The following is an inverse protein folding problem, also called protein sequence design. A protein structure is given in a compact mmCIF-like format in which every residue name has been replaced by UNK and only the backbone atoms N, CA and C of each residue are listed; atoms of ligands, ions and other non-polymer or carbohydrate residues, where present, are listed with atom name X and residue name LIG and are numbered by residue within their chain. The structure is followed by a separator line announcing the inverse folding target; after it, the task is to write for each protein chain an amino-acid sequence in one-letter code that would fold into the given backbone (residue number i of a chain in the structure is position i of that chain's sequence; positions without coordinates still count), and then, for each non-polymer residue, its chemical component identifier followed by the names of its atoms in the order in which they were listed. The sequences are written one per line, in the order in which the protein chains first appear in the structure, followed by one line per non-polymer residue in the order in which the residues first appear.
data_IF_756738923633
#
_entry.id   IF_756738923633
#
_cell.length_a   1.000
_cell.length_b   1.000
_cell.length_c   1.000
_cell.angle_alpha   90.00
_cell.angle_beta   90.00
_cell.angle_gamma   90.00
#
_symmetry.space_group_name_H-M   'P 1'
#
loop_
_entity.id
_entity.type
_entity.pdbx_description
1 polymer ?
#
# COMPACT_ATOMS: atom_id res chain seq x y z
N UNK A 1 15.48 -19.71 51.50
CA UNK A 1 16.53 -19.65 50.65
C UNK A 1 15.16 -18.96 49.32
N UNK A 2 14.72 -18.14 49.07
CA UNK A 2 14.10 -17.73 47.72
C UNK A 2 15.07 -17.04 46.33
N UNK A 3 14.75 -18.01 45.51
CA UNK A 3 14.88 -17.98 44.51
C UNK A 3 13.90 -16.79 43.58
N UNK A 4 14.81 -15.69 43.33
CA UNK A 4 13.68 -14.70 42.58
C UNK A 4 14.52 -14.78 40.88
N UNK A 5 13.72 -15.94 40.26
CA UNK A 5 13.69 -15.40 38.61
C UNK A 5 13.88 -14.38 38.14
N UNK A 6 14.98 -13.92 37.82
CA UNK A 6 15.81 -12.76 37.12
C UNK A 6 15.40 -12.61 35.91
N UNK A 7 14.37 -12.31 35.49
CA UNK A 7 14.22 -11.58 33.80
C UNK A 7 15.65 -10.55 33.47
N UNK A 8 16.37 -11.20 32.81
CA UNK A 8 17.92 -10.78 32.62
C UNK A 8 17.77 -9.63 31.90
N UNK A 9 16.90 -8.58 32.26
CA UNK A 9 17.30 -6.96 31.43
C UNK A 9 18.22 -6.25 32.38
N UNK A 10 19.15 -5.92 31.59
CA UNK A 10 20.05 -4.74 32.35
C UNK A 10 19.20 -3.70 32.70
N UNK A 11 18.89 -3.56 34.05
CA UNK A 11 18.10 -2.11 34.98
C UNK A 11 18.78 -1.37 34.22
N UNK A 12 18.55 -0.30 33.12
CA UNK A 12 19.33 0.96 32.87
C UNK A 12 18.08 2.17 32.91
N UNK A 13 18.85 2.86 33.73
CA UNK A 13 18.05 3.91 33.87
C UNK A 13 18.34 5.11 33.04
N UNK A 14 17.33 5.91 32.13
CA UNK A 14 17.85 6.22 30.72
C UNK A 14 18.25 7.59 31.27
N UNK A 15 17.92 8.01 32.47
CA UNK A 15 18.39 9.35 33.15
C UNK A 15 19.59 9.67 33.91
N UNK A 16 20.08 7.88 34.27
CA UNK A 16 21.34 8.13 35.24
C UNK A 16 22.66 7.74 34.41
N UNK A 17 22.43 7.09 32.79
CA UNK A 17 23.67 6.61 32.50
C UNK A 17 22.79 6.86 30.94
N UNK A 18 22.63 8.12 30.20
CA UNK A 18 22.21 8.35 29.24
C UNK A 18 23.13 7.78 27.59
N UNK A 19 23.91 7.87 27.96
CA UNK A 19 25.31 7.30 27.04
C UNK A 19 25.30 5.85 26.83
N UNK A 20 25.03 4.97 27.35
CA UNK A 20 24.80 3.99 27.89
C UNK A 20 23.61 3.35 27.38
N UNK A 21 22.46 4.02 27.41
CA UNK A 21 21.13 3.95 26.76
C UNK A 21 21.09 4.36 25.42
N UNK A 22 21.76 5.34 25.05
CA UNK A 22 22.35 5.66 23.58
C UNK A 22 22.53 4.22 22.55
N UNK A 23 23.71 4.27 23.64
CA UNK A 23 24.25 2.58 23.01
C UNK A 23 23.05 1.49 22.52
N UNK A 24 22.31 1.66 23.64
CA UNK A 24 21.56 0.41 23.68
C UNK A 24 20.40 0.56 22.43
N UNK A 25 19.99 1.58 22.64
CA UNK A 25 19.27 1.92 21.62
C UNK A 25 19.68 1.59 19.74
N UNK A 26 20.68 2.08 19.45
CA UNK A 26 22.01 2.23 18.67
C UNK A 26 21.54 0.36 17.93
N UNK A 27 22.28 -0.35 19.35
CA UNK A 27 22.20 -1.78 18.77
C UNK A 27 20.71 -3.00 18.87
N UNK A 28 19.94 -1.98 19.36
CA UNK A 28 18.44 -2.74 19.10
C UNK A 28 17.64 -1.86 17.92
N UNK A 29 18.56 -1.55 17.27
CA UNK A 29 17.68 -0.52 15.93
C UNK A 29 18.42 -1.61 14.66
N UNK A 30 19.43 -1.60 15.33
CA UNK A 30 20.57 -2.71 13.99
C UNK A 30 19.96 -3.57 14.51
N UNK A 31 19.92 -4.22 15.28
CA UNK A 31 19.63 -6.07 15.65
C UNK A 31 17.86 -6.08 14.82
N UNK A 32 16.81 -4.70 15.06
CA UNK A 32 15.81 -4.92 14.86
C UNK A 32 15.81 -4.65 13.09
N UNK A 33 16.52 -3.82 12.67
CA UNK A 33 16.66 -3.90 10.89
C UNK A 33 17.26 -5.25 10.24
N UNK A 34 18.60 -6.04 11.07
CA UNK A 34 18.68 -7.11 10.53
C UNK A 34 17.93 -8.27 10.99
N UNK A 35 16.82 -8.12 11.96
CA UNK A 35 15.65 -9.26 12.29
C UNK A 35 14.58 -9.22 10.82
N UNK A 36 14.49 -7.92 10.25
CA UNK A 36 13.59 -7.44 9.44
C UNK A 36 13.82 -8.47 7.91
N UNK A 37 15.08 -7.59 8.16
CA UNK A 37 15.97 -8.57 6.83
C UNK A 37 15.98 -9.75 6.62
N UNK A 38 16.69 -10.89 7.51
CA UNK A 38 16.24 -11.77 7.91
C UNK A 38 14.36 -12.56 7.31
N UNK A 39 13.57 -11.88 7.89
CA UNK A 39 12.13 -12.29 7.69
C UNK A 39 12.05 -12.45 5.94
N UNK A 40 12.77 -11.22 6.03
CA UNK A 40 12.16 -10.72 4.48
C UNK A 40 12.71 -11.77 3.33
N UNK A 41 14.15 -12.10 3.45
CA UNK A 41 15.10 -13.35 3.22
C UNK A 41 14.11 -14.33 3.04
N UNK A 42 14.06 -14.83 4.49
CA UNK A 42 13.13 -16.53 4.60
C UNK A 42 11.79 -16.29 3.53
N UNK A 43 11.16 -15.17 3.61
CA UNK A 43 9.81 -14.93 2.75
C UNK A 43 10.22 -15.70 1.44
N UNK A 44 11.63 -14.64 0.54
CA UNK A 44 11.83 -15.10 -0.48
C UNK A 44 12.38 -16.26 -0.74
N UNK A 45 13.27 -17.02 0.24
CA UNK A 45 13.36 -18.35 0.21
C UNK A 45 12.34 -19.53 -0.07
N UNK A 46 11.23 -19.57 0.60
CA UNK A 46 10.43 -20.33 0.99
C UNK A 46 9.35 -20.02 -0.24
N UNK A 47 8.97 -18.88 -0.86
CA UNK A 47 8.15 -18.89 -1.46
C UNK A 47 8.44 -18.28 -2.87
N UNK A 48 10.07 -17.91 -3.29
CA UNK A 48 10.51 -17.09 -4.41
C UNK A 48 10.16 -15.61 -5.29
N UNK A 49 10.58 -15.49 -5.64
CA UNK A 49 10.42 -14.31 -6.44
C UNK A 49 11.25 -12.95 -6.55
N UNK A 50 12.49 -13.65 -6.22
CA UNK A 50 13.97 -12.63 -6.26
C UNK A 50 13.92 -12.20 -7.00
N UNK A 51 13.60 -12.43 -8.14
CA UNK A 51 13.57 -12.08 -9.93
C UNK A 51 12.87 -10.62 -10.09
N UNK A 52 11.70 -10.65 -9.20
CA UNK A 52 10.25 -9.89 -9.25
C UNK A 52 11.00 -8.32 -8.73
N UNK A 53 11.70 -8.34 -7.76
CA UNK A 53 12.42 -7.31 -6.67
C UNK A 53 13.32 -6.46 -6.64
N UNK A 54 13.89 -6.30 -8.09
CA UNK A 54 14.95 -5.69 -8.43
C UNK A 54 14.55 -3.78 -8.83
N UNK A 55 13.90 -3.27 -8.46
CA UNK A 55 12.90 -2.15 -8.38
C UNK A 55 13.41 -1.72 -7.25
N UNK A 56 13.35 -0.09 -7.40
CA UNK A 56 13.94 0.70 -6.13
C UNK A 56 13.39 0.34 -4.63
N UNK A 57 12.59 -0.22 -4.49
CA UNK A 57 11.93 -0.65 -3.37
C UNK A 57 12.31 -2.02 -2.72
N UNK A 58 13.48 -2.84 -3.46
CA UNK A 58 13.45 -4.17 -3.18
C UNK A 58 15.09 -4.18 -2.29
N UNK A 59 15.16 -5.47 -2.06
CA UNK A 59 16.13 -5.68 -0.91
C UNK A 59 17.68 -5.85 -1.12
N UNK A 60 17.72 -5.34 -3.07
CA UNK A 60 18.70 -5.27 -3.67
C UNK A 60 19.13 -4.14 -3.66
N UNK A 61 18.31 -3.06 -3.74
CA UNK A 61 18.44 -1.63 -3.83
C UNK A 61 19.27 -1.30 -2.01
N UNK A 62 19.68 -1.74 -1.31
CA UNK A 62 20.08 -1.69 -0.06
C UNK A 62 21.04 -1.74 -0.12
N UNK A 63 22.09 -2.56 -1.41
CA UNK A 63 23.64 -2.30 -1.32
C UNK A 63 24.23 -1.78 -2.34
N UNK A 64 23.60 -0.70 -3.01
CA UNK A 64 23.85 -0.30 -4.07
C UNK A 64 23.92 1.22 -4.14
N UNK A 65 23.51 2.15 -2.95
CA UNK A 65 23.35 3.47 -3.14
C UNK A 65 24.68 4.07 -2.61
N UNK A 66 25.26 4.18 -3.78
CA UNK A 66 26.41 4.53 -3.95
C UNK A 66 26.06 6.06 -4.85
N UNK A 67 26.39 7.44 -4.26
CA UNK A 67 25.77 8.72 -4.65
C UNK A 67 26.32 8.68 -6.20
N UNK A 68 25.67 8.75 -7.37
CA UNK A 68 26.28 8.90 -8.38
C UNK A 68 25.34 9.70 -9.60
N UNK A 69 25.77 10.91 -9.79
CA UNK A 69 24.70 11.59 -11.49
C UNK A 69 23.66 11.71 -11.89
N UNK A 70 22.80 11.78 -12.28
CA UNK A 70 21.60 11.24 -12.66
C UNK A 70 21.12 11.37 -14.07
N UNK A 71 22.41 11.24 -14.79
CA UNK A 71 22.68 10.28 -16.27
C UNK A 71 22.92 9.27 -16.32
N UNK A 72 23.50 8.20 -15.27
CA UNK A 72 24.03 6.97 -15.26
C UNK A 72 22.82 6.21 -14.88
N UNK A 73 21.54 6.82 -14.15
CA UNK A 73 20.76 6.61 -13.30
C UNK A 73 19.38 5.81 -14.65
N UNK A 74 19.74 6.72 -15.55
CA UNK A 74 18.64 5.94 -16.75
C UNK A 74 18.48 5.14 -17.74
N UNK A 75 20.27 5.19 -18.06
CA UNK A 75 21.49 3.96 -18.50
C UNK A 75 20.76 2.77 -17.83
N UNK A 76 21.46 2.68 -16.61
CA UNK A 76 21.38 1.36 -15.78
C UNK A 76 19.90 1.24 -15.51
N UNK A 77 18.73 1.93 -15.68
CA UNK A 77 17.41 1.66 -15.78
C UNK A 77 17.45 1.26 -16.98
N UNK A 78 17.06 1.16 -18.22
CA UNK A 78 17.23 0.87 -19.43
C UNK A 78 17.69 -0.58 -19.33
N UNK A 79 19.17 -0.57 -18.82
CA UNK A 79 19.33 -1.83 -19.29
C UNK A 79 18.90 -3.20 -18.06
N UNK A 80 18.52 -2.67 -16.62
CA UNK A 80 17.87 -3.20 -16.15
C UNK A 80 16.77 -3.57 -16.57
N UNK A 81 15.83 -3.12 -17.32
CA UNK A 81 14.53 -3.40 -17.86
C UNK A 81 15.07 -4.39 -18.86
N UNK A 82 15.60 -4.00 -19.92
CA UNK A 82 16.25 -4.98 -21.21
C UNK A 82 16.89 -6.54 -20.71
N UNK A 83 17.77 -6.37 -19.32
CA UNK A 83 17.70 -7.51 -18.80
C UNK A 83 16.82 -8.43 -18.21
N UNK A 84 15.72 -7.91 -17.61
CA UNK A 84 14.96 -8.28 -17.25
C UNK A 84 13.69 -8.57 -18.62
N UNK A 85 13.10 -8.34 -19.45
CA UNK A 85 13.15 -8.89 -20.64
C UNK A 85 13.94 -9.94 -21.41
N UNK A 86 14.94 -10.20 -21.10
CA UNK A 86 15.90 -10.85 -21.74
C UNK A 86 15.44 -12.75 -20.47
N UNK A 87 15.55 -12.27 -19.26
CA UNK A 87 15.10 -13.39 -18.56
C UNK A 87 14.29 -14.03 -18.41
N UNK A 88 13.36 -13.07 -19.03
CA UNK A 88 11.58 -13.62 -19.36
C UNK A 88 11.56 -14.12 -20.70
N UNK A 89 12.41 -13.88 -21.46
CA UNK A 89 12.24 -14.53 -23.05
C UNK A 89 11.74 -13.47 -23.96
N UNK A 90 11.64 -12.34 -23.61
CA UNK A 90 11.00 -11.38 -24.43
C UNK A 90 12.20 -10.86 -24.97
N UNK A 91 12.46 -11.25 -26.12
CA UNK A 91 13.44 -10.41 -27.34
C UNK A 91 12.61 -10.11 -28.31
N UNK A 92 12.40 -8.75 -28.22
CA UNK A 92 11.67 -8.07 -29.62
C UNK A 92 12.70 -7.66 -30.76
N UNK A 93 12.90 -8.07 -31.73
CA UNK A 93 13.40 -7.86 -32.74
C UNK A 93 12.44 -7.24 -33.63
N UNK A 94 12.82 -6.14 -33.87
CA UNK A 94 12.31 -5.24 -34.71
C UNK A 94 12.29 -5.77 -36.45
N UNK A 95 11.69 -6.26 -37.09
CA UNK A 95 12.23 -6.84 -38.13
C UNK A 95 11.56 -5.71 -39.31
N UNK A 96 12.23 -5.00 -40.00
CA UNK A 96 11.49 -4.02 -41.10
C UNK A 96 11.87 -4.56 -42.36
N UNK A 97 10.77 -4.08 -43.46
CA UNK A 97 10.38 -4.60 -44.50
C UNK A 97 10.48 -3.41 -44.98
N UNK A 98 10.65 -3.73 -46.55
CA UNK A 98 10.83 -3.17 -47.60
C UNK A 98 9.27 -3.04 -47.97
N UNK A 99 8.87 -1.71 -49.18
CA UNK A 99 7.26 -1.72 -49.50
C UNK A 99 7.58 -2.85 -50.58
N UNK A 100 8.70 -3.77 -51.38
CA UNK A 100 8.35 -4.27 -52.01
C UNK A 100 8.67 -6.09 -51.01
N UNK A 101 8.27 -6.01 -49.56
CA UNK A 101 7.95 -7.35 -48.47
C UNK A 101 9.31 -7.64 -48.36
N UNK A 102 10.65 -7.15 -48.59
CA UNK A 102 11.69 -7.82 -48.75
C UNK A 102 12.24 -7.35 -47.20
N UNK A 103 12.78 -8.31 -46.38
CA UNK A 103 13.70 -7.68 -45.12
C UNK A 103 14.59 -6.93 -45.32
N UNK A 104 14.68 -5.91 -44.79
CA UNK A 104 15.98 -4.76 -44.82
C UNK A 104 16.72 -5.14 -43.97
N UNK A 105 17.66 -6.40 -44.37
CA UNK A 105 18.99 -7.08 -43.94
C UNK A 105 20.43 -6.06 -43.77
N UNK A 106 20.72 -5.93 -42.63
CA UNK A 106 22.04 -4.67 -41.65
C UNK A 106 23.35 -4.96 -42.20
N UNK A 107 22.89 -5.83 -43.82
CA UNK A 107 24.37 -6.43 -44.30
C UNK A 107 24.83 -5.65 -46.26
N UNK A 108 23.47 -5.21 -46.59
CA UNK A 108 23.69 -4.83 -48.24
C UNK A 108 24.08 -3.70 -48.18
N UNK A 109 24.70 -3.10 -49.41
CA UNK A 109 25.29 -1.48 -49.79
C UNK A 109 24.56 -0.45 -49.24
N UNK A 110 22.56 -0.58 -49.42
CA UNK A 110 21.76 0.11 -48.74
C UNK A 110 22.03 0.29 -47.48
N UNK A 111 22.30 -0.39 -47.07
CA UNK A 111 22.24 0.00 -44.98
C UNK A 111 22.90 1.19 -44.10
N UNK A 112 23.43 2.06 -45.27
CA UNK A 112 24.11 3.33 -44.33
C UNK A 112 22.98 4.04 -44.20
N UNK A 113 21.84 4.09 -44.64
CA UNK A 113 20.82 4.90 -43.83
C UNK A 113 19.59 4.36 -43.69
N UNK A 114 18.94 4.52 -42.50
CA UNK A 114 17.83 3.74 -42.43
C UNK A 114 16.97 4.71 -43.12
N UNK A 115 16.47 3.84 -44.18
CA UNK A 115 14.94 4.41 -44.52
C UNK A 115 14.12 5.27 -44.15
N UNK A 116 14.40 6.54 -44.83
CA UNK A 116 13.47 7.65 -43.82
C UNK A 116 12.15 7.75 -44.30
N UNK A 117 11.07 6.71 -43.47
CA UNK A 117 9.96 6.48 -43.88
C UNK A 117 9.74 8.16 -43.48
N UNK A 118 8.50 8.62 -44.60
CA UNK A 118 7.73 9.78 -44.46
C UNK A 118 6.78 8.84 -43.80
N UNK A 119 6.08 9.70 -42.97
CA UNK A 119 4.77 9.29 -42.79
C UNK A 119 3.63 9.91 -43.10
N UNK A 120 3.13 9.18 -44.39
CA UNK A 120 1.53 8.86 -44.78
C UNK A 120 0.35 9.58 -44.08
N UNK A 121 0.34 11.19 -44.76
CA UNK A 121 -0.98 11.73 -43.37
C UNK A 121 -1.99 10.90 -43.91
N UNK A 122 -2.92 10.93 -43.20
CA UNK A 122 -4.60 10.61 -43.47
C UNK A 122 -5.36 11.30 -44.03
N UNK A 123 -6.07 10.76 -44.46
CA UNK A 123 -7.45 11.27 -45.73
C UNK A 123 -7.50 12.58 -44.95
N UNK A 124 -7.66 12.54 -43.29
CA UNK A 124 -8.77 13.65 -42.43
C UNK A 124 -7.43 14.54 -42.35
N UNK A 125 -7.87 16.09 -41.83
CA UNK A 125 -7.40 16.51 -41.29
C UNK A 125 -6.81 16.23 -39.89
N UNK A 126 -5.67 15.73 -39.58
CA UNK A 126 -5.01 15.31 -38.51
C UNK A 126 -4.20 16.81 -37.78
N UNK A 127 -4.34 16.89 -36.11
CA UNK A 127 -3.53 18.06 -35.78
C UNK A 127 -4.16 19.04 -35.56
N UNK A 128 -5.66 19.08 -35.73
CA UNK A 128 -6.70 20.65 -35.19
C UNK A 128 -6.87 19.85 -34.06
N UNK A 129 -5.67 20.68 -32.76
CA UNK A 129 -6.63 21.48 -31.81
C UNK A 129 -7.39 22.71 -31.37
N UNK A 130 -7.63 21.99 -30.33
CA UNK A 130 -8.96 23.55 -29.76
C UNK A 130 -7.95 24.31 -28.92
N UNK A 131 -8.17 25.84 -29.33
CA UNK A 131 -7.65 26.62 -28.19
C UNK A 131 -5.98 26.72 -28.44
N UNK A 132 -5.39 26.29 -29.65
CA UNK A 132 -4.30 26.70 -29.45
C UNK A 132 -3.48 25.02 -28.83
N UNK A 133 -4.08 24.60 -28.39
CA UNK A 133 -3.01 23.03 -27.87
C UNK A 133 -2.56 22.29 -28.96
N UNK A 134 -1.50 21.58 -28.66
CA UNK A 134 -1.00 20.97 -29.52
C UNK A 134 -1.16 19.28 -29.26
N UNK A 135 -1.74 19.09 -28.45
CA UNK A 135 -2.47 17.72 -27.85
C UNK A 135 -3.85 17.82 -27.72
N UNK A 136 -4.17 16.83 -27.47
CA UNK A 136 -5.95 16.32 -27.55
C UNK A 136 -6.50 16.40 -25.85
N UNK A 137 -7.36 16.70 -25.18
CA UNK A 137 -8.08 16.42 -24.29
C UNK A 137 -8.19 14.70 -23.94
N UNK A 138 -7.18 14.68 -22.83
CA UNK A 138 -7.65 13.25 -22.47
C UNK A 138 -5.62 12.55 -22.52
N UNK A 139 -5.15 13.80 -23.23
CA UNK A 139 -3.90 13.34 -23.60
C UNK A 139 -2.85 12.96 -21.92
N UNK A 140 -3.46 13.65 -21.52
CA UNK A 140 -2.65 13.65 -19.49
C UNK A 140 -3.45 13.23 -18.59
N UNK A 141 -3.20 12.68 -17.45
CA UNK A 141 -3.67 12.10 -16.14
C UNK A 141 -2.82 12.53 -15.48
N UNK A 142 -3.47 13.13 -14.53
CA UNK A 142 -2.69 13.53 -12.99
C UNK A 142 -3.55 12.46 -12.10
N UNK A 143 -2.67 12.06 -11.29
CA UNK A 143 -2.80 10.76 -10.14
C UNK A 143 -3.43 11.51 -9.11
N UNK A 144 -2.83 12.29 -8.45
CA UNK A 144 -3.21 12.73 -7.02
C UNK A 144 -4.91 13.61 -7.69
N UNK A 145 -4.86 14.48 -8.69
CA UNK A 145 -6.07 14.99 -8.60
C UNK A 145 -7.70 13.80 -9.42
N UNK A 146 -6.92 13.02 -9.83
CA UNK A 146 -7.51 11.71 -10.46
C UNK A 146 -8.53 12.56 -11.81
N UNK A 147 -7.48 13.46 -12.31
CA UNK A 147 -8.72 13.89 -13.75
C UNK A 147 -7.78 13.71 -14.96
N UNK A 148 -8.55 13.77 -16.00
CA UNK A 148 -7.85 14.22 -17.15
C UNK A 148 -7.55 15.59 -18.06
N UNK A 149 -6.46 15.82 -18.35
CA UNK A 149 -6.11 16.72 -18.73
C UNK A 149 -5.33 17.14 -20.20
N UNK A 150 -4.50 18.16 -20.73
CA UNK A 150 -4.08 18.24 -21.95
C UNK A 150 -2.44 17.73 -21.73
N UNK A 151 -1.72 17.45 -22.33
CA UNK A 151 -0.50 17.23 -22.15
C UNK A 151 0.55 18.20 -22.55
N UNK A 152 0.19 19.03 -23.25
CA UNK A 152 1.18 20.20 -23.56
C UNK A 152 1.39 21.07 -22.53
N UNK A 153 0.35 21.73 -21.42
CA UNK A 153 0.65 22.24 -20.47
C UNK A 153 -0.20 21.62 -19.04
N UNK A 154 -0.54 20.50 -19.09
CA UNK A 154 -1.25 19.99 -18.09
C UNK A 154 -1.87 20.46 -17.27
N UNK A 155 -2.57 21.41 -17.80
CA UNK A 155 -3.98 22.19 -18.19
C UNK A 155 -4.87 20.99 -17.46
N UNK A 156 -5.90 20.79 -15.97
CA UNK A 156 -6.77 19.64 -16.14
C UNK A 156 -8.37 20.75 -16.36
N UNK A 157 -8.40 21.49 -17.36
CA UNK A 157 -9.44 21.97 -17.61
C UNK A 157 -9.69 22.23 -18.82
N UNK A 158 -10.98 21.55 -19.02
CA UNK A 158 -11.61 20.93 -20.73
C UNK A 158 -11.46 22.49 -21.23
N UNK A 159 -11.18 22.32 -22.45
CA UNK A 159 -11.06 23.71 -22.95
C UNK A 159 -10.71 25.25 -22.75
N UNK A 160 -9.58 24.82 -21.72
CA UNK A 160 -8.89 25.97 -21.65
C UNK A 160 -7.62 26.89 -22.79
N UNK A 161 -7.94 27.66 -22.76
CA UNK A 161 -6.12 28.20 -23.65
C UNK A 161 -4.97 27.47 -23.68
N UNK A 162 -4.27 27.15 -24.45
CA UNK A 162 -2.78 26.66 -23.90
C UNK A 162 -1.93 27.74 -23.29
N UNK A 163 -1.47 27.47 -22.18
CA UNK A 163 -0.42 28.56 -21.43
C UNK A 163 0.75 27.96 -21.90
N UNK A 164 1.33 26.79 -22.59
CA UNK A 164 2.38 26.88 -23.18
C UNK A 164 3.82 26.22 -22.03
N UNK A 165 4.96 26.42 -21.89
CA UNK A 165 6.00 25.60 -21.42
C UNK A 165 5.98 26.13 -20.07
N UNK A 166 5.52 27.71 -20.17
CA UNK A 166 5.39 28.03 -18.60
C UNK A 166 4.40 27.93 -17.71
N UNK A 167 3.43 27.74 -18.50
CA UNK A 167 2.24 27.23 -17.70
C UNK A 167 2.41 25.82 -17.33
N UNK A 168 2.69 25.30 -18.30
CA UNK A 168 3.06 23.54 -17.93
C UNK A 168 3.18 23.62 -16.38
N UNK A 169 4.52 24.18 -16.52
CA UNK A 169 5.55 24.28 -14.55
C UNK A 169 4.41 25.08 -13.62
N UNK A 170 3.61 25.97 -14.36
CA UNK A 170 2.98 26.52 -12.91
C UNK A 170 1.80 25.76 -13.09
N UNK A 171 1.17 25.09 -14.02
CA UNK A 171 0.02 23.84 -13.23
C UNK A 171 0.53 22.71 -12.89
N UNK A 172 1.37 22.38 -13.43
CA UNK A 172 2.55 21.09 -12.14
C UNK A 172 2.44 21.53 -10.99
N UNK A 173 2.97 22.62 -10.68
CA UNK A 173 2.98 22.95 -9.37
C UNK A 173 2.56 23.22 -8.38
N UNK A 174 0.98 23.99 -9.19
CA UNK A 174 -0.29 24.15 -8.63
C UNK A 174 -1.03 23.04 -8.51
N UNK A 175 -0.97 22.13 -9.46
CA UNK A 175 -2.12 20.95 -9.68
C UNK A 175 -1.00 19.88 -8.50
N UNK A 176 0.32 19.83 -8.14
CA UNK A 176 0.96 19.08 -7.27
C UNK A 176 0.95 19.70 -5.87
N UNK A 177 0.42 21.08 -5.61
CA UNK A 177 0.25 22.01 -4.45
C UNK A 177 -1.34 21.57 -4.03
N UNK A 178 -2.45 21.53 -4.85
CA UNK A 178 -3.62 21.35 -4.65
C UNK A 178 -4.25 19.84 -4.30
N UNK A 179 -3.57 18.79 -4.57
CA UNK A 179 -3.80 17.58 -5.24
C UNK A 179 -3.07 16.45 -4.74
N UNK A 180 -1.34 17.13 -4.79
CA UNK A 180 -0.44 16.22 -4.70
C UNK A 180 0.02 14.91 -5.71
N UNK A 181 0.84 14.27 -5.22
CA UNK A 181 1.60 13.40 -6.61
C UNK A 181 0.69 12.01 -6.66
N UNK A 182 -0.13 11.74 -5.79
CA UNK A 182 -0.90 10.17 -5.59
C UNK A 182 0.36 9.48 -5.41
N UNK A 183 1.21 9.72 -4.71
CA UNK A 183 2.11 8.74 -4.01
C UNK A 183 1.87 8.92 -2.07
N UNK A 184 1.78 7.54 -2.03
CA UNK A 184 0.99 7.86 -0.53
C UNK A 184 2.49 7.69 0.07
N UNK A 185 2.41 9.44 0.85
CA UNK A 185 3.47 10.10 1.85
C UNK A 185 3.87 11.37 1.16
N UNK A 186 3.04 11.89 -0.21
CA UNK A 186 3.66 13.52 -0.41
C UNK A 186 3.14 14.00 0.79
N UNK A 187 3.56 15.59 0.32
CA UNK A 187 3.83 16.61 1.24
C UNK A 187 2.65 17.24 1.72
N UNK A 188 1.59 17.26 1.08
CA UNK A 188 -0.08 17.40 1.18
C UNK A 188 -0.23 16.05 2.11
N UNK A 189 -0.17 15.13 2.18
CA UNK A 189 -0.51 13.96 2.73
C UNK A 189 -0.46 14.08 4.45
N UNK A 190 1.29 14.82 4.50
CA UNK A 190 1.71 15.10 5.48
C UNK A 190 1.41 16.39 6.53
N UNK A 191 0.95 17.45 5.77
CA UNK A 191 0.59 18.60 6.07
C UNK A 191 -0.91 18.43 6.19
N UNK A 192 -1.89 17.56 5.60
CA UNK A 192 -3.73 16.87 5.69
C UNK A 192 -3.31 16.24 7.40
N UNK A 193 -2.44 15.80 7.61
CA UNK A 193 -1.87 15.05 9.14
C UNK A 193 -1.88 15.83 9.82
N UNK A 194 -0.88 16.83 9.48
CA UNK A 194 -0.57 17.75 10.21
C UNK A 194 -2.02 18.32 10.71
N UNK A 195 -2.60 19.19 10.20
CA UNK A 195 -3.77 19.74 10.44
C UNK A 195 -4.99 18.95 10.76
N UNK A 196 -5.15 17.15 10.34
CA UNK A 196 -5.78 16.15 11.27
C UNK A 196 -5.22 16.36 12.94
N UNK A 197 -3.79 16.93 13.42
CA UNK A 197 -3.92 16.21 14.63
C UNK A 197 -4.05 17.41 15.52
N UNK A 198 -5.13 16.39 16.55
CA UNK A 198 -5.91 17.17 16.91
C UNK A 198 -5.17 18.44 18.20
N UNK A 199 -5.68 19.10 18.37
CA UNK A 199 -5.28 20.50 19.67
C UNK A 199 -6.15 19.60 21.02
N UNK A 200 -5.04 19.25 22.03
CA UNK A 200 -4.74 18.69 22.96
C UNK A 200 -5.97 19.31 23.79
N UNK A 201 -6.98 18.43 24.66
CA UNK A 201 -8.02 18.48 25.23
C UNK A 201 -7.70 19.93 26.05
N UNK A 202 -6.95 20.07 26.75
CA UNK A 202 -6.90 21.08 27.93
C UNK A 202 -6.85 22.83 27.33
N UNK A 203 -7.36 22.53 25.87
CA UNK A 203 -7.05 24.36 25.39
C UNK A 203 -8.64 24.41 24.84
N UNK A 204 -9.74 23.39 24.75
CA UNK A 204 -10.74 23.78 24.29
C UNK A 204 -11.81 24.32 25.47
N UNK A 205 -11.45 25.95 25.00
CA UNK A 205 -12.63 26.36 26.07
C UNK A 205 -14.23 26.02 25.77
N UNK A 206 -14.52 26.57 26.84
CA UNK A 206 -16.25 25.49 27.84
C UNK A 206 -16.96 25.93 26.62
N UNK A 207 -17.21 26.56 25.54
CA UNK A 207 -18.44 26.73 24.73
C UNK A 207 -19.01 25.43 23.86
N UNK A 208 -20.25 25.16 24.82
CA UNK A 208 -21.57 24.20 25.07
C UNK A 208 -22.03 24.82 23.68
N UNK A 209 -21.97 24.74 22.57
CA UNK A 209 -22.87 24.83 21.46
C UNK A 209 -22.82 23.42 20.98
N UNK A 210 -24.43 23.29 21.09
CA UNK A 210 -25.07 21.83 20.55
C UNK A 210 -24.65 21.47 19.60
N UNK A 211 -23.89 20.28 19.39
CA UNK A 211 -23.44 19.12 18.15
C UNK A 211 -24.55 18.45 17.89
N UNK A 212 -26.12 18.50 17.26
CA UNK A 212 -26.53 17.95 17.49
C UNK A 212 -26.42 16.34 16.67
N UNK A 213 -25.17 16.44 16.96
CA UNK A 213 -24.63 15.07 15.55
C UNK A 213 -24.00 13.40 16.53
N UNK A 214 -24.87 13.28 17.46
CA UNK A 214 -24.67 12.30 17.81
C UNK A 214 -25.44 10.62 17.65
N UNK A 215 -26.14 11.40 16.65
CA UNK A 215 -27.35 9.98 15.87
C UNK A 215 -27.17 10.30 14.50
N UNK A 216 -26.06 10.03 14.06
CA UNK A 216 -26.06 9.94 12.78
C UNK A 216 -25.37 8.38 12.30
N UNK A 217 -26.02 7.52 11.94
CA UNK A 217 -25.60 5.93 11.66
C UNK A 217 -24.75 6.09 10.78
N UNK A 218 -23.54 5.46 11.41
CA UNK A 218 -21.96 5.26 10.22
C UNK A 218 -22.72 3.87 9.56
N UNK A 219 -22.61 4.15 8.09
CA UNK A 219 -23.19 3.10 7.11
C UNK A 219 -22.42 1.93 7.19
N UNK A 220 -21.43 1.62 9.02
CA UNK A 220 -21.36 0.33 9.27
C UNK A 220 -22.84 -0.71 9.72
N UNK A 221 -23.11 0.30 10.65
CA UNK A 221 -24.78 -0.20 10.89
C UNK A 221 -25.87 -0.61 10.47
N UNK A 222 -25.59 -0.45 8.99
CA UNK A 222 -26.86 -0.47 7.79
C UNK A 222 -26.32 -1.93 7.82
N UNK A 223 -25.09 -2.60 7.72
CA UNK A 223 -24.42 -3.85 7.30
C UNK A 223 -24.34 -4.85 8.63
N UNK A 224 -24.75 -4.36 9.63
CA UNK A 224 -24.82 -5.37 10.61
C UNK A 224 -23.22 -5.25 11.11
N UNK A 225 -22.56 -4.29 10.92
CA UNK A 225 -21.65 -4.23 11.52
C UNK A 225 -21.23 -3.56 12.60
N UNK A 226 -20.81 -3.89 13.65
CA UNK A 226 -20.51 -3.13 14.82
C UNK A 226 -19.53 -2.02 15.11
N UNK A 227 -20.08 -1.15 15.10
CA UNK A 227 -19.46 0.62 15.28
C UNK A 227 -17.98 0.34 16.20
N UNK A 228 -16.87 0.65 15.46
CA UNK A 228 -15.63 0.30 16.20
C UNK A 228 -14.99 1.12 17.00
N UNK A 229 -16.04 2.31 17.05
CA UNK A 229 -15.77 3.94 17.60
C UNK A 229 -17.13 3.55 19.26
N UNK A 230 -18.05 2.71 19.31
CA UNK A 230 -18.54 2.81 20.19
C UNK A 230 -17.70 2.57 21.81
N UNK A 231 -18.52 3.59 22.40
CA UNK A 231 -17.96 2.97 24.52
C UNK A 231 -18.36 1.54 24.53
N UNK A 232 -17.69 0.90 24.79
CA UNK A 232 -18.06 -0.57 25.47
C UNK A 232 -17.52 -0.76 26.47
N UNK A 233 -18.44 -1.36 27.45
CA UNK A 233 -18.37 -1.24 28.69
C UNK A 233 -17.84 -3.04 28.90
N UNK A 234 -16.55 -2.84 29.80
CA UNK A 234 -15.36 -3.47 29.96
C UNK A 234 -16.02 -5.08 30.58
N UNK A 235 -17.20 -4.96 31.95
CA UNK A 235 -17.71 -6.32 32.10
C UNK A 235 -18.33 -6.64 31.26
N UNK A 236 -19.33 -6.10 30.42
CA UNK A 236 -20.50 -6.78 29.48
C UNK A 236 -19.29 -7.59 28.17
N UNK A 237 -18.31 -6.86 28.21
CA UNK A 237 -17.48 -7.40 26.65
C UNK A 237 -17.02 -8.60 27.17
N UNK A 238 -16.39 -8.65 28.39
CA UNK A 238 -16.11 -9.92 29.37
C UNK A 238 -17.15 -11.03 29.43
N UNK A 239 -18.20 -10.84 30.05
CA UNK A 239 -19.09 -11.25 30.22
C UNK A 239 -19.87 -11.92 28.74
N UNK A 240 -19.88 -11.32 27.51
CA UNK A 240 -19.79 -11.41 26.25
C UNK A 240 -18.86 -12.72 25.59
N UNK A 241 -17.65 -12.24 25.78
CA UNK A 241 -16.71 -13.11 25.12
C UNK A 241 -17.28 -14.32 26.09
N UNK A 242 -17.33 -14.69 27.63
CA UNK A 242 -17.54 -16.03 27.87
C UNK A 242 -18.54 -16.74 27.43
N UNK A 243 -19.65 -15.72 27.44
CA UNK A 243 -20.93 -16.65 26.57
C UNK A 243 -20.73 -17.27 25.16
N UNK A 244 -19.88 -16.60 24.45
CA UNK A 244 -19.55 -16.96 23.14
C UNK A 244 -18.11 -18.28 23.24
N UNK A 245 -17.35 -18.35 24.06
CA UNK A 245 -16.63 -19.70 24.70
C UNK A 245 -17.61 -20.62 25.15
N UNK A 246 -18.97 -20.40 25.44
CA UNK A 246 -19.93 -21.38 25.83
C UNK A 246 -20.32 -21.89 24.76
N UNK A 247 -20.15 -20.99 23.61
CA UNK A 247 -21.32 -21.17 22.36
C UNK A 247 -20.63 -22.33 21.61
N UNK A 248 -18.99 -21.48 21.40
CA UNK A 248 -18.41 -22.12 20.87
C UNK A 248 -17.79 -24.17 21.19
N UNK A 249 -17.99 -24.39 22.70
CA UNK A 249 -17.26 -25.64 23.27
C UNK A 249 -18.70 -26.18 22.73
N UNK A 250 -19.98 -25.67 23.26
CA UNK A 250 -21.25 -26.58 23.05
C UNK A 250 -21.51 -26.71 21.59
N UNK A 251 -21.39 -25.63 20.54
CA UNK A 251 -21.14 -26.30 19.34
C UNK A 251 -19.94 -27.58 19.03
N UNK A 252 -18.89 -27.21 19.56
CA UNK A 252 -18.52 -28.33 19.31
C UNK A 252 -18.34 -29.59 19.69
N UNK A 253 -18.91 -29.51 21.03
CA UNK A 253 -19.18 -30.83 21.68
C UNK A 253 -20.62 -31.94 20.97
N UNK A 254 -21.66 -30.79 20.66
CA UNK A 254 -23.01 -31.36 20.28
C UNK A 254 -21.96 -31.19 18.29
N UNK A 255 -21.12 -30.85 17.95
CA UNK A 255 -21.07 -31.38 16.15
C UNK A 255 -20.28 -32.91 16.40
N UNK A 256 -19.66 -33.43 17.67
CA UNK A 256 -19.01 -34.59 17.59
C UNK A 256 -20.28 -35.28 17.92
N UNK A 257 -21.51 -35.38 18.03
CA UNK A 257 -22.73 -35.92 18.35
C UNK A 257 -23.16 -36.43 17.19
N UNK A 258 -23.69 -38.04 17.55
CA UNK A 258 -24.78 -38.31 15.99
C UNK A 258 -25.97 -37.30 15.65
N UNK A 259 -26.43 -37.15 14.21
CA UNK A 259 -26.95 -35.71 13.87
C UNK A 259 -28.28 -36.34 14.63
N UNK A 260 -29.30 -37.54 14.97
CA UNK A 260 -30.14 -38.01 15.73
C UNK A 260 -30.61 -36.90 16.83
N UNK A 261 -28.83 -36.81 17.34
CA UNK A 261 -28.89 -36.46 19.30
C UNK A 261 -28.64 -34.98 19.27
N UNK A 262 -28.06 -33.89 18.03
CA UNK A 262 -28.32 -32.98 17.79
C UNK A 262 -28.91 -32.14 18.60
N UNK A 263 -28.64 -31.10 19.67
CA UNK A 263 -30.15 -29.77 20.01
C UNK A 263 -30.46 -29.64 18.64
N UNK A 264 -31.42 -29.45 18.38
CA UNK A 264 -31.97 -28.62 17.23
C UNK A 264 -31.97 -26.71 17.88
N UNK A 265 -31.50 -25.97 16.99
CA UNK A 265 -31.08 -24.32 17.80
C UNK A 265 -32.08 -23.79 17.23
N UNK A 266 -33.07 -24.20 16.72
CA UNK A 266 -34.43 -23.58 15.60
C UNK A 266 -35.31 -22.46 16.07
N UNK A 267 -35.28 -22.68 17.44
CA UNK A 267 -36.35 -21.49 18.54
C UNK A 267 -35.66 -20.24 18.77
N UNK A 268 -34.53 -19.71 18.23
CA UNK A 268 -34.30 -18.39 19.33
C UNK A 268 -34.45 -17.20 18.53
N UNK A 269 -35.68 -16.66 18.55
CA UNK A 269 -36.00 -15.21 17.46
C UNK A 269 -35.94 -13.99 17.84
N UNK A 270 -35.12 -13.77 19.76
CA UNK A 270 -35.46 -12.91 20.37
C UNK A 270 -33.98 -11.96 20.75
N UNK A 271 -32.82 -12.71 20.35
CA UNK A 271 -31.48 -12.06 20.65
C UNK A 271 -30.93 -11.36 19.69
N UNK A 272 -31.45 -9.69 19.99
CA UNK A 272 -30.96 -8.84 19.63
C UNK A 272 -29.41 -8.72 20.23
N UNK A 273 -28.87 -8.48 19.33
CA UNK A 273 -27.14 -8.68 19.23
C UNK A 273 -26.30 -7.14 19.66
N UNK A 274 -25.78 -7.21 20.90
CA UNK A 274 -25.31 -6.18 21.36
C UNK A 274 -24.15 -5.75 20.58
N UNK A 275 -23.29 -4.62 21.09
CA UNK A 275 -22.30 -4.05 19.95
C UNK A 275 -20.88 -5.16 20.79
N UNK A 276 -20.99 -5.34 22.51
CA UNK A 276 -20.35 -6.16 22.69
C UNK A 276 -20.32 -7.59 22.19
N UNK A 277 -21.21 -8.19 21.95
CA UNK A 277 -21.60 -9.68 21.50
C UNK A 277 -21.31 -9.97 20.37
N UNK A 278 -21.07 -8.58 19.57
CA UNK A 278 -20.72 -8.21 17.74
C UNK A 278 -19.20 -8.38 17.48
N UNK A 279 -18.52 -7.59 19.05
CA UNK A 279 -17.14 -7.92 19.37
C UNK A 279 -16.31 -8.63 20.07
N UNK A 280 -17.13 -9.67 20.75
CA UNK A 280 -16.58 -11.23 21.38
C UNK A 280 -16.41 -11.95 20.04
N UNK A 281 -17.78 -12.13 19.25
CA UNK A 281 -17.54 -12.85 18.00
C UNK A 281 -16.34 -12.76 17.34
N UNK A 282 -15.92 -11.13 16.78
CA UNK A 282 -15.00 -10.91 15.85
C UNK A 282 -13.49 -11.42 16.26
N UNK A 283 -13.13 -11.26 18.03
CA UNK A 283 -12.29 -11.74 18.61
C UNK A 283 -11.82 -12.81 19.03
N UNK A 284 -12.56 -14.12 18.62
CA UNK A 284 -12.65 -15.28 18.69
C UNK A 284 -13.09 -16.26 17.30
N UNK A 285 -13.13 -15.64 16.36
CA UNK A 285 -13.56 -15.84 15.03
C UNK A 285 -12.10 -16.29 14.33
N UNK A 286 -11.60 -17.62 14.29
CA UNK A 286 -10.38 -18.01 13.60
C UNK A 286 -10.53 -18.08 12.11
N UNK A 287 -9.70 -17.21 11.58
CA UNK A 287 -10.00 -16.86 9.65
C UNK A 287 -8.50 -18.68 9.94
N UNK A 288 -9.67 -19.71 9.35
CA UNK A 288 -8.77 -20.80 8.99
C UNK A 288 -8.63 -20.19 7.62
N UNK A 289 -8.56 -19.57 6.90
CA UNK A 289 -8.69 -19.21 5.18
C UNK A 289 -7.50 -18.27 5.03
N UNK A 290 -6.87 -17.41 6.08
CA UNK A 290 -5.86 -16.59 6.29
C UNK A 290 -4.38 -17.62 6.29
N UNK A 291 -3.64 -17.52 4.95
CA UNK A 291 -2.33 -18.28 4.92
C UNK A 291 -1.21 -17.42 5.69
N UNK A 292 -1.52 -16.18 6.76
CA UNK A 292 -0.72 -15.42 7.33
C UNK A 292 -0.90 -15.51 8.92
N UNK A 293 -2.02 -16.36 9.29
CA UNK A 293 -2.65 -16.29 11.18
C UNK A 293 -1.40 -17.64 10.97
N UNK A 294 -0.98 -18.57 10.65
CA UNK A 294 0.16 -19.81 11.01
C UNK A 294 1.53 -18.76 11.38
N UNK A 295 1.56 -17.64 10.17
CA UNK A 295 3.09 -16.85 10.77
C UNK A 295 3.03 -16.00 11.91
N UNK A 296 2.15 -15.69 12.49
CA UNK A 296 2.35 -14.22 13.57
C UNK A 296 2.18 -15.52 15.17
N UNK A 297 1.74 -16.16 14.79
CA UNK A 297 1.60 -17.55 15.90
C UNK A 297 2.47 -17.65 16.44
N UNK A 298 3.51 -18.37 15.53
CA UNK A 298 4.36 -19.05 16.13
C UNK A 298 5.98 -18.31 16.59
N UNK A 299 6.07 -17.08 16.31
CA UNK A 299 7.21 -16.29 16.49
C UNK A 299 8.84 -16.70 16.12
N UNK A 300 8.85 -18.01 16.25
CA UNK A 300 10.04 -19.12 15.49
C UNK A 300 9.35 -19.98 14.30
N UNK A 301 9.88 -19.15 13.02
CA UNK A 301 9.60 -19.94 11.92
C UNK A 301 10.76 -20.99 12.02
N UNK A 302 9.90 -22.02 12.44
CA UNK A 302 10.76 -23.37 13.04
C UNK A 302 11.29 -24.23 12.02
N UNK A 303 12.64 -24.38 12.26
CA UNK A 303 13.37 -25.26 11.43
C UNK A 303 12.94 -26.70 11.29
N UNK A 304 12.49 -27.30 9.71
CA UNK A 304 12.19 -28.43 9.87
C UNK A 304 13.36 -29.04 9.51
N UNK A 305 13.88 -30.34 9.98
CA UNK A 305 14.94 -31.22 9.65
C UNK A 305 14.27 -31.85 8.41
#
# INVERSE_FOLDING_TARGET
GGGGGGTGGMELHPQADPSQAELLKKTFQEKSEKLQLTKKRAVLDKYGGSEYLDGRDGLASAETITKDDGENESKRRQEIINERKARFGESVTEEHYTRDGRLATKGGAAAASKPKLIPLKSKYEEDLFQNGHVTVWGSYFHRGAFRWGYADDHSLLKNSYCTGVNGRKANDEANELRYGTGVAGSVQAARAREMLKAVPVSERSTNKMGSSDANRPTSSRLYGEADQKANLDQEKLRAAIKKEQERIKATTSNSALDERKRKYNSLNTDNEVTEEDMEAYRLKRERADDPMAKLSADGKLLDYK
#
